data_IF_281457514613
#
_entry.id   IF_281457514613
#
_cell.length_a   1.000
_cell.length_b   1.000
_cell.length_c   1.000
_cell.angle_alpha   90.00
_cell.angle_beta   90.00
_cell.angle_gamma   90.00
#
_symmetry.space_group_name_H-M   'P 1'
#
loop_
_entity.id
_entity.type
_entity.pdbx_description
1 polymer ?
#
# COMPACT_ATOMS: atom_id res chain seq x y z
N UNK A 1 -14.18 24.95 20.91
CA UNK A 1 -13.92 24.10 20.40
C UNK A 1 -12.72 24.14 19.55
N UNK A 2 -11.60 23.23 19.71
CA UNK A 2 -10.28 23.70 19.16
C UNK A 2 -10.32 22.94 17.82
N UNK A 3 -9.75 23.55 16.55
CA UNK A 3 -9.81 23.08 15.55
C UNK A 3 -8.41 22.31 15.15
N UNK A 4 -9.52 20.93 14.54
CA UNK A 4 -9.02 19.81 13.94
C UNK A 4 -7.70 20.58 13.43
N UNK A 5 -6.26 19.76 13.64
CA UNK A 5 -4.98 20.74 13.03
C UNK A 5 -5.34 20.25 11.36
N UNK A 6 -5.07 20.87 10.15
CA UNK A 6 -4.74 20.43 9.06
C UNK A 6 -4.01 18.91 8.53
N UNK A 7 -4.86 18.18 8.14
CA UNK A 7 -4.06 16.93 7.45
C UNK A 7 -2.92 16.94 6.23
N UNK A 8 -1.75 16.47 5.87
CA UNK A 8 -0.81 16.69 4.45
C UNK A 8 -1.39 14.83 4.07
N UNK A 9 -1.49 14.73 2.87
CA UNK A 9 -1.74 13.67 2.57
C UNK A 9 0.09 13.40 1.77
N UNK A 10 0.30 12.23 2.11
CA UNK A 10 1.76 12.00 2.05
C UNK A 10 1.40 10.36 0.88
N UNK A 11 2.46 9.92 0.34
CA UNK A 11 2.78 8.20 -0.34
C UNK A 11 3.28 7.29 1.07
N UNK A 12 2.86 6.27 0.65
CA UNK A 12 2.92 4.92 1.50
C UNK A 12 4.78 4.87 2.08
N UNK A 13 5.54 5.13 0.56
CA UNK A 13 6.68 4.85 0.92
C UNK A 13 7.27 5.55 2.26
N UNK A 14 7.07 7.00 2.40
CA UNK A 14 7.24 7.79 3.67
C UNK A 14 6.97 7.07 4.92
N UNK A 15 6.03 6.30 5.18
CA UNK A 15 5.65 5.62 6.41
C UNK A 15 6.22 4.01 6.45
N UNK A 16 6.23 3.21 5.05
CA UNK A 16 6.27 1.83 5.30
C UNK A 16 7.32 1.58 3.79
N UNK A 17 7.69 0.22 3.73
CA UNK A 17 8.34 -0.53 3.23
C UNK A 17 7.29 -1.19 2.69
N UNK A 18 7.17 -2.75 1.66
CA UNK A 18 6.55 -3.49 0.78
C UNK A 18 7.21 -4.21 0.24
N UNK A 19 6.99 -5.30 0.07
CA UNK A 19 7.40 -6.55 -0.78
C UNK A 19 6.22 -7.39 -1.50
N UNK A 20 6.49 -7.82 -2.91
CA UNK A 20 5.42 -8.53 -3.14
C UNK A 20 5.97 -9.92 -3.31
N UNK A 21 4.98 -10.91 -3.04
CA UNK A 21 5.06 -12.34 -3.52
C UNK A 21 3.90 -13.09 -4.61
N UNK A 22 3.93 -13.78 -5.10
CA UNK A 22 3.38 -14.59 -6.32
C UNK A 22 2.47 -15.67 -5.66
N UNK A 23 1.38 -16.51 -6.19
CA UNK A 23 1.06 -17.62 -6.24
C UNK A 23 -0.05 -17.91 -6.83
N UNK A 24 0.19 -18.61 -8.37
CA UNK A 24 -0.54 -18.40 -9.44
C UNK A 24 -1.47 -17.10 -9.90
N UNK A 25 -2.86 -16.81 -10.01
CA UNK A 25 -3.00 -15.91 -10.07
C UNK A 25 -3.17 -14.49 -8.98
N UNK A 26 -2.28 -15.04 -7.60
CA UNK A 26 -2.51 -14.21 -6.71
C UNK A 26 -1.45 -13.50 -6.11
N UNK A 27 -1.05 -12.42 -5.85
CA UNK A 27 -0.24 -11.53 -5.23
C UNK A 27 -0.59 -11.15 -4.17
N UNK A 28 0.29 -11.45 -3.32
CA UNK A 28 0.42 -10.49 -1.91
C UNK A 28 1.76 -9.31 -1.66
N UNK A 29 0.97 -8.50 -0.97
CA UNK A 29 1.77 -7.57 -0.64
C UNK A 29 2.16 -7.21 1.29
N UNK A 30 3.13 -7.44 1.37
CA UNK A 30 3.45 -6.58 2.75
C UNK A 30 3.30 -5.15 2.93
N UNK A 31 3.11 -4.61 3.68
CA UNK A 31 2.82 -3.42 4.19
C UNK A 31 3.88 -3.37 5.87
N UNK A 32 5.05 -2.85 5.92
CA UNK A 32 5.67 -3.13 7.72
C UNK A 32 6.12 -1.31 7.72
N UNK A 33 5.62 -1.18 8.46
CA UNK A 33 5.71 -0.02 8.80
C UNK A 33 6.91 0.73 9.31
N UNK A 34 8.11 1.69 9.20
CA UNK A 34 8.87 2.41 9.99
C UNK A 34 9.09 2.54 11.03
N UNK A 35 7.75 2.79 11.74
CA UNK A 35 7.96 2.78 13.58
C UNK A 35 6.00 2.68 14.28
N UNK A 36 5.73 2.33 15.29
CA UNK A 36 4.56 2.28 15.65
C UNK A 36 3.31 3.50 15.34
N UNK A 37 3.85 4.57 14.91
CA UNK A 37 3.15 5.89 15.33
C UNK A 37 3.13 5.60 13.51
N UNK A 38 3.59 5.51 13.16
CA UNK A 38 3.03 5.28 11.30
C UNK A 38 2.35 3.78 10.99
N UNK A 39 2.66 2.41 12.14
CA UNK A 39 1.77 1.24 11.71
C UNK A 39 -0.13 2.03 12.47
N UNK A 40 0.05 2.72 12.89
CA UNK A 40 -1.66 3.34 13.95
C UNK A 40 -2.06 3.97 12.37
N UNK A 41 -0.89 5.03 11.70
CA UNK A 41 -1.86 5.69 10.59
C UNK A 41 -2.25 4.64 9.36
N UNK A 42 -1.32 3.70 9.17
CA UNK A 42 -1.61 2.71 8.33
C UNK A 42 -2.91 1.91 8.47
N UNK A 43 -3.02 1.25 9.72
CA UNK A 43 -4.03 0.23 9.85
C UNK A 43 -5.04 1.10 9.45
N UNK A 44 -5.59 2.24 10.05
CA UNK A 44 -6.74 3.03 10.37
C UNK A 44 -6.90 3.08 8.84
N UNK A 45 -6.54 3.91 7.62
CA UNK A 45 -6.51 3.83 6.46
C UNK A 45 -6.30 3.06 5.35
N UNK A 46 -4.87 2.24 5.63
CA UNK A 46 -4.97 1.33 4.43
C UNK A 46 -5.78 0.00 4.66
N UNK A 47 -7.53 -0.10 4.20
CA UNK A 47 -8.45 -0.78 4.06
C UNK A 47 -8.46 -1.60 2.98
N UNK A 48 -8.94 -2.97 3.44
CA UNK A 48 -9.53 -3.61 2.04
C UNK A 48 -9.59 -3.08 0.83
N UNK A 49 -11.13 -2.09 1.16
CA UNK A 49 -11.14 -1.18 0.36
C UNK A 49 -11.07 -0.28 -0.63
N UNK A 50 -10.04 0.37 0.11
CA UNK A 50 -8.81 1.30 -0.85
C UNK A 50 -7.99 0.29 -1.70
N UNK A 51 -7.38 -0.29 -0.86
CA UNK A 51 -6.28 -1.48 -1.73
C UNK A 51 -6.84 -1.86 -3.27
N UNK A 52 -8.56 -2.01 -2.82
CA UNK A 52 -9.17 -3.12 -3.97
C UNK A 52 -9.20 -1.71 -5.06
N UNK A 53 -9.44 -0.48 -4.36
CA UNK A 53 -9.68 0.87 -5.20
C UNK A 53 -8.53 1.36 -5.71
N UNK A 54 -7.39 1.20 -5.41
CA UNK A 54 -6.21 1.28 -5.51
C UNK A 54 -5.83 0.68 -7.04
N UNK A 55 -5.97 -0.62 -7.12
CA UNK A 55 -5.94 -1.76 -7.68
C UNK A 55 -7.12 -1.94 -8.83
N UNK A 56 -7.77 -1.09 -8.77
CA UNK A 56 -8.79 -1.13 -9.69
C UNK A 56 -8.71 -1.91 -11.22
N UNK A 57 -7.48 -1.29 -11.50
CA UNK A 57 -6.81 -1.16 -12.93
C UNK A 57 -6.79 -3.15 -13.56
N UNK A 58 -6.47 -3.29 -12.29
CA UNK A 58 -6.04 -4.99 -12.25
C UNK A 58 -7.17 -6.08 -11.99
N UNK A 59 -8.53 -5.32 -11.95
CA UNK A 59 -10.22 -5.89 -11.25
C UNK A 59 -9.97 -7.08 -10.67
N UNK A 60 -8.89 -6.89 -9.11
CA UNK A 60 -9.16 -7.96 -8.32
C UNK A 60 -10.06 -8.53 -7.92
N UNK A 61 -10.79 -9.55 -7.76
CA UNK A 61 -11.27 -10.70 -7.22
C UNK A 61 -12.01 -10.34 -6.00
N UNK A 62 -10.77 -10.60 -5.40
CA UNK A 62 -11.14 -10.35 -3.80
C UNK A 62 -9.73 -9.69 -3.21
N UNK A 63 -9.78 -8.93 -2.15
CA UNK A 63 -8.93 -8.12 -1.37
C UNK A 63 -8.94 -8.46 0.13
N UNK A 64 -7.93 -9.33 0.61
CA UNK A 64 -8.27 -9.51 2.29
C UNK A 64 -6.65 -8.77 2.61
N UNK A 65 -6.93 -8.56 3.61
CA UNK A 65 -6.06 -7.67 4.77
C UNK A 65 -5.81 -8.87 6.15
N UNK A 66 -4.79 -9.55 6.02
CA UNK A 66 -4.25 -9.41 7.30
C UNK A 66 -2.95 -8.75 8.37
N UNK A 67 -3.99 -8.60 9.64
CA UNK A 67 -2.65 -7.44 10.16
C UNK A 67 -1.80 -8.41 11.37
N UNK A 68 -0.79 -7.62 10.83
CA UNK A 68 0.27 -8.15 12.25
C UNK A 68 0.89 -7.32 13.26
N UNK A 69 0.23 -6.65 14.24
CA UNK A 69 0.21 -5.62 15.12
C UNK A 69 1.42 -6.22 16.02
N UNK A 70 2.13 -7.01 16.42
CA UNK A 70 3.40 -6.92 16.74
C UNK A 70 4.93 -7.31 16.15
N UNK A 71 4.37 -6.75 14.83
CA UNK A 71 5.14 -6.47 13.63
C UNK A 71 5.19 -5.14 12.88
N UNK A 72 4.42 -4.34 13.25
CA UNK A 72 3.88 -3.23 12.95
C UNK A 72 3.42 -3.59 11.93
N UNK A 73 2.84 -4.32 11.12
CA UNK A 73 3.22 -5.09 9.67
C UNK A 73 1.28 -5.38 8.87
N UNK A 74 0.94 -5.09 8.17
CA UNK A 74 0.34 -5.81 7.33
C UNK A 74 0.43 -6.63 6.07
N UNK A 75 -0.82 -7.63 5.57
CA UNK A 75 -0.38 -8.53 4.55
C UNK A 75 -1.31 -8.23 3.40
N UNK A 76 -1.57 -8.05 2.61
CA UNK A 76 -2.79 -7.87 1.71
C UNK A 76 -2.86 -9.14 0.57
N UNK A 77 -3.72 -9.71 0.33
CA UNK A 77 -3.72 -10.57 -0.92
C UNK A 77 -5.14 -9.91 -1.99
N UNK A 78 -4.40 -10.27 -2.84
CA UNK A 78 -5.19 -9.84 -4.21
C UNK A 78 -5.17 -11.03 -5.10
N UNK A 79 -6.56 -11.26 -4.88
CA UNK A 79 -6.90 -12.36 -6.16
C UNK A 79 -7.42 -11.45 -7.23
N UNK A 80 -6.67 -12.73 -8.70
CA UNK A 80 -7.35 -12.08 -9.98
C UNK A 80 -6.31 -11.14 -10.53
N UNK A 81 -5.00 -10.75 -10.19
CA UNK A 81 -4.41 -9.64 -10.36
C UNK A 81 -3.31 -10.08 -11.10
N UNK A 82 -3.25 -10.76 -11.49
CA UNK A 82 -1.85 -11.14 -12.52
C UNK A 82 -2.37 -11.93 -13.91
N UNK A 83 -3.51 -11.62 -14.51
CA UNK A 83 -4.35 -11.62 -15.40
C UNK A 83 -3.96 -13.33 -15.96
N UNK A 84 -4.47 -14.25 -15.15
CA UNK A 84 -4.40 -16.02 -15.30
C UNK A 84 -3.32 -16.40 -14.53
N UNK A 85 -1.99 -15.90 -14.32
CA UNK A 85 -0.65 -16.27 -13.57
C UNK A 85 0.45 -16.26 -14.95
N UNK A 86 1.34 -16.50 -14.18
CA UNK A 86 2.90 -16.52 -14.75
C UNK A 86 3.10 -17.03 -16.42
N UNK A 87 1.83 -18.24 -16.25
CA UNK A 87 2.36 -18.90 -17.70
C UNK A 87 1.35 -18.64 -18.49
N UNK A 88 0.45 -18.05 -18.17
CA UNK A 88 -0.56 -17.14 -19.52
C UNK A 88 -1.08 -15.72 -19.75
N UNK A 89 -0.31 -14.82 -19.00
CA UNK A 89 0.05 -13.53 -18.99
C UNK A 89 0.92 -12.97 -19.76
N UNK A 90 0.14 -12.18 -20.81
CA UNK A 90 0.77 -10.98 -21.87
C UNK A 90 1.32 -9.54 -20.90
N UNK A 91 1.19 -9.93 -19.66
CA UNK A 91 1.57 -8.46 -18.81
C UNK A 91 3.04 -8.35 -18.55
N UNK A 92 3.56 -7.04 -18.35
CA UNK A 92 4.99 -7.01 -18.21
C UNK A 92 5.74 -7.31 -17.23
N UNK A 93 4.87 -7.37 -16.12
CA UNK A 93 4.73 -8.33 -14.55
C UNK A 93 4.04 -8.98 -14.50
N UNK A 94 4.32 -9.63 -15.10
CA UNK A 94 3.77 -11.04 -14.45
C UNK A 94 4.04 -11.71 -13.31
N UNK A 95 5.07 -11.72 -12.95
CA UNK A 95 5.38 -11.88 -11.19
C UNK A 95 5.00 -11.11 -9.79
N UNK A 96 4.16 -9.67 -10.66
CA UNK A 96 3.65 -8.65 -9.46
C UNK A 96 4.93 -7.95 -8.94
N UNK A 97 5.70 -8.26 -9.51
CA UNK A 97 7.04 -7.68 -9.06
C UNK A 97 7.00 -6.06 -8.12
N UNK A 98 6.13 -5.33 -9.23
CA UNK A 98 6.35 -3.83 -9.20
C UNK A 98 4.84 -3.10 -8.01
N UNK A 99 4.13 -4.64 -8.08
CA UNK A 99 2.97 -4.03 -7.45
C UNK A 99 3.13 -3.54 -5.83
N UNK A 100 4.22 -3.73 -5.57
CA UNK A 100 4.79 -3.08 -4.02
C UNK A 100 4.78 -2.22 -3.93
N UNK A 101 5.86 -1.71 -5.42
CA UNK A 101 6.04 -0.44 -5.39
C UNK A 101 4.44 0.36 -5.88
N UNK A 102 3.54 0.11 -6.46
CA UNK A 102 2.59 0.70 -7.27
C UNK A 102 1.50 0.98 -5.56
N UNK A 103 1.54 0.37 -4.82
CA UNK A 103 1.09 -0.03 -3.13
C UNK A 103 1.52 1.62 -2.55
N UNK A 104 2.98 1.39 -2.62
CA UNK A 104 3.30 2.57 -1.77
C UNK A 104 3.47 4.18 -2.53
N UNK A 105 2.88 4.26 -4.00
CA UNK A 105 2.57 5.40 -4.06
C UNK A 105 1.03 5.51 -3.54
N UNK A 106 0.81 4.61 -2.80
CA UNK A 106 -0.67 5.20 -2.25
C UNK A 106 -0.77 6.24 -1.31
N UNK A 107 -1.50 7.60 -1.40
CA UNK A 107 -1.92 8.54 -0.08
C UNK A 107 -2.20 7.97 1.05
N UNK A 108 -1.90 8.44 1.89
CA UNK A 108 -2.49 8.90 3.61
C UNK A 108 -2.72 9.89 4.21
N UNK A 109 -3.49 10.34 4.74
CA UNK A 109 -3.16 11.44 5.30
C UNK A 109 -2.41 11.16 7.09
N UNK A 110 -1.62 12.65 6.83
CA UNK A 110 -1.10 12.44 8.25
C UNK A 110 -0.72 14.08 8.95
N UNK A 111 -0.63 13.65 10.03
CA UNK A 111 -0.38 15.42 10.95
C UNK A 111 0.80 16.11 9.99
N UNK A 112 0.43 17.49 10.18
CA UNK A 112 1.72 18.13 9.58
C UNK A 112 3.58 17.65 10.77
N UNK A 113 3.30 17.43 11.74
CA UNK A 113 4.23 16.55 12.51
C UNK A 113 5.11 15.64 12.39
N UNK A 114 4.31 14.52 11.95
CA UNK A 114 4.55 13.46 11.66
C UNK A 114 4.92 13.66 10.07
N UNK A 115 4.87 14.32 9.18
CA UNK A 115 5.25 14.74 7.78
C UNK A 115 6.64 15.11 7.85
N UNK A 116 7.00 16.02 8.94
CA UNK A 116 7.90 16.88 8.94
C UNK A 116 9.30 15.44 9.19
N UNK A 117 8.66 14.44 9.32
CA UNK A 117 10.01 13.65 10.49
C UNK A 117 9.71 12.52 9.65
N UNK A 118 8.92 12.06 8.66
CA UNK A 118 8.97 10.91 7.70
C UNK A 118 10.36 11.29 6.50
N UNK A 119 11.10 10.17 6.20
CA UNK A 119 11.88 10.79 4.66
C UNK A 119 10.80 10.70 3.98
N UNK A 120 11.68 11.75 2.99
CA UNK A 120 11.27 12.02 1.66
C UNK A 120 11.74 11.85 0.40
N UNK A 121 11.69 11.78 -0.67
CA UNK A 121 12.24 11.80 -1.68
C UNK A 121 12.23 13.46 -2.38
N UNK A 122 13.53 14.32 -2.95
CA UNK A 122 13.11 15.59 -2.90
C UNK A 122 12.40 15.49 -4.62
N UNK A 123 11.63 16.49 -4.87
CA UNK A 123 10.75 16.78 -6.14
C UNK A 123 9.77 15.42 -6.74
N UNK A 124 9.89 14.65 -6.04
CA UNK A 124 8.93 13.08 -5.66
C UNK A 124 7.73 13.50 -5.62
N UNK A 125 6.62 13.31 -6.99
CA UNK A 125 5.22 13.72 -7.14
C UNK A 125 4.36 12.41 -7.39
N UNK A 126 4.03 11.79 -5.93
CA UNK A 126 3.40 10.26 -5.92
C UNK A 126 1.81 10.44 -7.20
N UNK A 127 1.77 9.28 -7.89
CA UNK A 127 1.02 9.03 -8.62
C UNK A 127 -0.29 9.66 -8.07
N UNK A 128 -1.22 10.17 -9.14
CA UNK A 128 -2.74 10.18 -8.69
C UNK A 128 -3.45 8.91 -8.27
N UNK A 129 -4.35 9.21 -7.62
CA UNK A 129 -5.37 8.00 -6.96
C UNK A 129 -6.64 7.38 -8.78
#
# INVERSE_FOLDING_TARGET
>A
MTPTPPMLAVPLYRLAHSRSGDKGDISNLSLIAWDPECHAVLAAQVTESRVAQWFAYRHPKRVTRYELPMLHAMNFVLEGVLDGGVNDALNLDTHGKSLSFRLLDMTVEVSPELARRLPDIPGDRPAAA
#
